data_IF_802581115495
#
_entry.id   IF_802581115495
#
_cell.length_a   1.000
_cell.length_b   1.000
_cell.length_c   1.000
_cell.angle_alpha   90.00
_cell.angle_beta   90.00
_cell.angle_gamma   90.00
#
_symmetry.space_group_name_H-M   'P 1'
#
loop_
_entity.id
_entity.type
_entity.pdbx_description
1 polymer ?
#
# COMPACT_ATOMS: atom_id res chain seq x y z
N UNK A 1 -2.70 -16.91 -7.75
CA UNK A 1 -3.58 -16.69 -6.96
C UNK A 1 -5.32 -15.93 -7.61
N UNK A 2 -5.70 -16.75 -8.54
CA UNK A 2 -6.85 -16.40 -9.69
C UNK A 2 -7.98 -16.24 -8.24
N UNK A 3 -8.30 -16.64 -7.64
CA UNK A 3 -9.30 -17.31 -6.62
C UNK A 3 -9.07 -15.77 -5.65
N UNK A 4 -8.33 -15.83 -5.21
CA UNK A 4 -8.08 -14.65 -4.45
C UNK A 4 -8.49 -13.31 -4.96
N UNK A 5 -7.71 -12.91 -5.67
CA UNK A 5 -8.63 -11.76 -6.83
C UNK A 5 -9.50 -11.59 -6.93
N UNK A 6 -10.15 -12.81 -7.22
CA UNK A 6 -11.61 -12.67 -7.73
C UNK A 6 -12.77 -12.30 -6.50
N UNK A 7 -12.10 -13.08 -5.25
CA UNK A 7 -12.93 -12.45 -4.08
C UNK A 7 -12.59 -10.91 -3.64
N UNK A 8 -10.97 -10.76 -3.70
CA UNK A 8 -11.53 -9.27 -3.73
C UNK A 8 -12.09 -8.26 -4.62
N UNK A 9 -12.03 -8.49 -6.04
CA UNK A 9 -12.85 -7.78 -6.38
C UNK A 9 -14.46 -8.03 -6.15
N UNK A 10 -15.08 -8.94 -5.49
CA UNK A 10 -16.36 -8.59 -4.89
C UNK A 10 -16.49 -7.79 -3.70
N UNK A 11 -15.58 -8.07 -3.03
CA UNK A 11 -15.37 -7.55 -1.20
C UNK A 11 -15.51 -5.88 -1.77
N UNK A 12 -14.64 -5.58 -2.80
CA UNK A 12 -14.38 -3.93 -2.95
C UNK A 12 -15.28 -3.37 -4.02
N UNK A 13 -15.97 -4.06 -4.58
CA UNK A 13 -17.39 -3.89 -4.97
C UNK A 13 -18.93 -3.53 -4.13
N UNK A 14 -18.51 -4.73 -2.59
CA UNK A 14 -19.42 -4.60 -2.03
C UNK A 14 -19.20 -3.77 -1.10
N UNK A 15 -18.72 -2.95 -1.16
CA UNK A 15 -18.00 -1.86 -0.21
C UNK A 15 -17.40 -2.47 1.37
N UNK A 16 -16.83 -4.04 1.09
CA UNK A 16 -16.78 -5.48 2.77
C UNK A 16 -14.94 -5.41 2.79
N UNK A 17 -14.71 -5.21 4.08
CA UNK A 17 -13.55 -5.46 4.90
C UNK A 17 -13.53 -6.83 4.86
N UNK A 18 -12.54 -7.71 4.94
CA UNK A 18 -12.46 -8.96 4.81
C UNK A 18 -11.89 -9.17 5.82
N UNK A 19 -10.75 -10.01 7.03
CA UNK A 19 -9.63 -10.72 7.28
C UNK A 19 -10.25 -11.89 7.12
N UNK A 20 -9.11 -12.38 6.20
CA UNK A 20 -9.28 -14.13 5.46
C UNK A 20 -7.66 -14.44 6.13
N UNK A 21 -7.10 -15.72 6.62
CA UNK A 21 -6.58 -16.30 6.91
C UNK A 21 -5.80 -17.18 5.02
N UNK A 22 -4.79 -15.71 4.21
CA UNK A 22 -4.11 -16.60 3.70
C UNK A 22 -3.11 -17.47 3.89
N UNK A 23 -3.04 -18.50 2.65
CA UNK A 23 -2.07 -19.54 2.78
C UNK A 23 -0.79 -19.02 2.48
N UNK A 24 0.33 -19.50 2.91
CA UNK A 24 1.76 -18.74 3.47
C UNK A 24 2.59 -18.26 1.71
N UNK A 25 2.21 -18.91 1.06
CA UNK A 25 2.65 -18.75 -0.05
C UNK A 25 2.43 -17.25 -1.04
N UNK A 26 1.38 -17.17 -0.54
CA UNK A 26 0.12 -16.04 -1.09
C UNK A 26 0.88 -14.57 -0.33
N UNK A 27 1.13 -15.00 1.27
CA UNK A 27 1.74 -13.55 1.62
C UNK A 27 3.18 -13.77 1.54
N UNK A 28 4.23 -14.71 0.91
CA UNK A 28 5.26 -14.28 0.26
C UNK A 28 5.14 -14.20 -1.01
N UNK A 29 4.22 -14.52 -1.82
CA UNK A 29 4.32 -13.76 -3.23
C UNK A 29 3.73 -11.77 -2.93
N UNK A 30 2.81 -11.83 -2.14
CA UNK A 30 2.61 -10.37 -1.78
C UNK A 30 3.37 -9.15 -1.42
N UNK A 31 4.71 -10.14 -0.64
CA UNK A 31 5.80 -9.72 0.34
C UNK A 31 7.03 -8.79 -0.91
N UNK A 32 6.84 -10.06 -2.11
CA UNK A 32 7.85 -9.71 -3.47
C UNK A 32 7.28 -9.11 -4.11
N UNK A 33 6.47 -8.38 -3.99
CA UNK A 33 5.30 -7.80 -4.97
C UNK A 33 6.13 -6.91 -6.18
N UNK A 34 7.38 -6.23 -5.90
CA UNK A 34 8.14 -5.25 -6.48
C UNK A 34 8.85 -6.50 -6.65
N UNK A 35 9.36 -7.48 -6.33
CA UNK A 35 10.09 -8.26 -7.22
C UNK A 35 9.41 -8.69 -9.19
N UNK A 36 7.83 -8.71 -8.96
CA UNK A 36 7.21 -9.13 -9.79
C UNK A 36 7.03 -8.70 -10.96
N UNK A 37 6.68 -7.04 -10.54
CA UNK A 37 6.74 -6.18 -11.74
C UNK A 37 6.94 -4.41 -11.22
N UNK A 38 7.01 -3.74 -12.36
CA UNK A 38 7.56 -2.21 -11.68
C UNK A 38 6.17 -1.76 -10.98
N UNK A 39 6.32 -1.64 -9.43
CA UNK A 39 5.76 -1.22 -8.78
C UNK A 39 4.99 0.47 -8.80
N UNK A 40 5.81 1.48 -9.35
CA UNK A 40 5.67 2.95 -9.34
C UNK A 40 6.63 3.46 -10.41
N UNK A 41 5.64 2.92 -11.78
CA UNK A 41 6.14 3.51 -13.01
C UNK A 41 6.25 4.76 -13.30
N UNK A 42 7.40 5.51 -13.58
CA UNK A 42 7.07 7.43 -13.70
C UNK A 42 7.13 7.13 -15.31
N UNK A 43 6.67 8.69 -15.75
CA UNK A 43 6.24 9.10 -17.06
C UNK A 43 7.25 9.05 -17.91
N UNK A 44 6.99 8.09 -19.11
CA UNK A 44 6.14 8.06 -19.89
C UNK A 44 5.18 6.36 -20.05
N UNK A 45 5.52 6.06 -18.63
CA UNK A 45 5.30 4.44 -18.42
C UNK A 45 3.38 4.64 -17.93
N UNK A 46 2.82 3.23 -18.40
CA UNK A 46 1.40 3.35 -18.01
C UNK A 46 1.63 2.35 -17.03
N UNK A 47 0.70 3.11 -16.19
CA UNK A 47 -0.61 1.80 -14.66
C UNK A 47 -1.55 1.49 -15.27
N UNK A 48 -2.21 2.23 -16.48
CA UNK A 48 -4.08 1.64 -16.16
C UNK A 48 -4.03 0.74 -17.14
N UNK A 49 -4.55 -0.27 -17.29
CA UNK A 49 -4.94 -1.65 -18.36
C UNK A 49 -6.03 -1.02 -18.89
N UNK A 50 -6.60 -0.29 -18.95
CA UNK A 50 -7.61 0.36 -20.42
C UNK A 50 -6.94 1.22 -20.94
N UNK A 51 -5.61 1.69 -20.78
CA UNK A 51 -5.00 2.96 -21.70
C UNK A 51 -4.04 2.03 -22.66
N UNK A 52 -3.75 0.47 -22.34
CA UNK A 52 -3.03 -0.35 -23.32
C UNK A 52 -3.52 -0.51 -24.61
N UNK A 53 -4.58 -0.56 -24.87
CA UNK A 53 -4.96 -0.26 -26.88
C UNK A 53 -5.30 0.82 -27.13
N UNK A 54 -4.63 2.18 -26.55
CA UNK A 54 -4.42 3.57 -27.39
C UNK A 54 -2.77 3.48 -27.29
N UNK A 55 -1.76 2.84 -26.94
CA UNK A 55 -0.58 2.48 -27.14
C UNK A 55 0.18 2.02 -28.79
N UNK A 56 1.33 2.99 -28.68
CA UNK A 56 2.14 2.64 -29.82
C UNK A 56 2.72 1.33 -29.95
N UNK A 57 3.40 0.82 -30.74
CA UNK A 57 4.49 -0.47 -30.89
C UNK A 57 5.13 0.17 -29.99
N UNK A 58 6.38 1.29 -29.76
CA UNK A 58 7.50 1.86 -29.26
C UNK A 58 6.83 1.66 -27.62
N UNK A 59 5.92 2.09 -27.31
CA UNK A 59 5.12 2.45 -25.63
C UNK A 59 5.26 1.48 -25.61
N UNK A 60 4.40 0.27 -25.90
CA UNK A 60 4.75 -1.04 -25.89
C UNK A 60 5.56 -2.07 -25.33
N UNK A 61 6.69 -1.86 -26.30
CA UNK A 61 8.06 -2.18 -25.85
C UNK A 61 8.98 -1.38 -24.78
N UNK A 62 8.45 0.18 -24.60
CA UNK A 62 9.33 0.24 -23.42
C UNK A 62 8.26 0.10 -22.37
N UNK A 63 7.00 -0.25 -21.96
CA UNK A 63 6.70 -0.75 -20.64
C UNK A 63 6.82 -1.73 -20.65
N UNK A 64 7.17 -2.92 -21.65
CA UNK A 64 7.32 -4.26 -21.12
C UNK A 64 9.23 -4.02 -21.28
N UNK A 65 9.69 -3.52 -21.32
CA UNK A 65 11.37 -3.34 -21.26
C UNK A 65 11.34 -3.43 -19.74
N UNK A 66 10.80 -1.87 -19.20
CA UNK A 66 10.49 -1.98 -17.49
C UNK A 66 10.18 -3.13 -16.31
N UNK A 67 9.05 -3.68 -17.17
CA UNK A 67 8.88 -4.96 -16.48
C UNK A 67 9.86 -6.04 -17.03
N UNK A 68 10.53 -6.22 -17.61
CA UNK A 68 11.21 -7.16 -17.55
C UNK A 68 12.46 -7.24 -17.10
N UNK A 69 13.06 -6.30 -16.78
CA UNK A 69 13.91 -5.40 -16.21
C UNK A 69 14.22 -5.63 -14.21
N UNK A 70 12.59 -6.01 -13.88
CA UNK A 70 12.32 -6.71 -12.73
C UNK A 70 12.37 -8.49 -12.67
N UNK A 71 11.79 -8.51 -13.96
CA UNK A 71 11.36 -9.94 -14.10
C UNK A 71 11.52 -9.89 -15.79
N UNK A 72 12.62 -11.35 -15.61
CA UNK A 72 13.19 -11.64 -17.18
C UNK A 72 12.39 -12.57 -17.76
N UNK A 73 10.82 -12.95 -16.85
CA UNK A 73 10.53 -14.08 -17.53
C UNK A 73 9.02 -12.99 -18.47
N UNK A 74 9.00 -11.93 -18.08
CA UNK A 74 8.24 -10.61 -18.88
C UNK A 74 9.08 -10.08 -20.57
N UNK A 75 8.39 -11.06 -21.19
CA UNK A 75 9.16 -10.77 -22.91
C UNK A 75 8.54 -9.45 -23.64
N UNK A 76 9.77 -8.94 -23.82
CA UNK A 76 9.62 -7.29 -24.29
C UNK A 76 9.56 -7.67 -25.94
N UNK A 77 9.16 -8.70 -26.63
CA UNK A 77 9.17 -8.82 -27.87
C UNK A 77 7.98 -9.93 -28.28
N UNK A 78 7.85 -9.83 -29.42
CA UNK A 78 6.37 -10.21 -29.88
C UNK A 78 5.48 -9.24 -31.13
N UNK A 79 4.54 -9.44 -31.31
CA UNK A 79 3.68 -8.82 -32.47
C UNK A 79 2.73 -8.02 -31.61
N UNK A 80 2.03 -6.51 -32.24
CA UNK A 80 1.81 -5.31 -31.13
C UNK A 80 0.69 -5.91 -30.52
N UNK A 81 -0.27 -6.80 -30.96
CA UNK A 81 -1.36 -7.57 -30.52
C UNK A 81 -1.06 -8.50 -28.65
N UNK A 82 -0.10 -9.14 -29.03
CA UNK A 82 0.77 -9.92 -28.37
C UNK A 82 1.66 -9.24 -27.16
N UNK A 83 2.16 -8.13 -27.21
CA UNK A 83 2.40 -7.31 -26.19
C UNK A 83 1.35 -6.51 -25.49
N UNK A 84 0.46 -5.69 -26.46
CA UNK A 84 -0.67 -5.43 -25.71
C UNK A 84 -1.38 -6.37 -24.50
N UNK A 85 -1.84 -7.22 -25.11
CA UNK A 85 -2.36 -8.44 -24.28
C UNK A 85 -1.55 -8.85 -22.83
N UNK A 86 0.09 -8.96 -23.32
CA UNK A 86 0.78 -9.31 -22.39
C UNK A 86 0.55 -8.05 -20.92
N UNK A 87 1.16 -6.71 -21.64
CA UNK A 87 0.89 -5.66 -20.64
C UNK A 87 -0.17 -5.37 -20.11
N UNK A 88 -1.41 -5.51 -20.67
CA UNK A 88 -2.46 -5.50 -20.22
C UNK A 88 -2.87 -6.64 -19.12
N UNK A 89 -2.41 -7.43 -19.10
CA UNK A 89 -1.76 -8.80 -18.14
C UNK A 89 -1.54 -8.49 -16.77
N UNK A 90 -0.21 -7.85 -17.33
CA UNK A 90 0.06 -7.55 -16.07
C UNK A 90 0.07 -6.53 -15.48
N UNK A 91 -0.38 -5.60 -16.02
CA UNK A 91 -1.45 -4.44 -15.01
C UNK A 91 -2.64 -4.71 -14.45
N UNK A 92 -3.58 -5.42 -14.84
CA UNK A 92 -4.73 -5.83 -14.38
C UNK A 92 -4.07 -6.66 -13.19
N UNK A 93 -2.93 -7.52 -13.28
CA UNK A 93 -2.72 -8.23 -12.38
C UNK A 93 -2.03 -7.99 -11.12
N UNK A 94 -1.11 -6.78 -11.56
CA UNK A 94 -1.04 -5.51 -10.35
C UNK A 94 -2.00 -5.08 -9.83
N UNK A 95 -2.98 -4.50 -10.47
CA UNK A 95 -4.03 -3.64 -9.88
C UNK A 95 -4.88 -4.49 -9.05
N UNK A 96 -5.23 -5.65 -9.40
CA UNK A 96 -5.33 -7.21 -8.21
C UNK A 96 -4.91 -7.06 -7.07
N UNK A 97 -3.32 -7.62 -7.32
CA UNK A 97 -2.73 -7.23 -5.87
C UNK A 97 -2.62 -6.06 -4.92
N UNK A 98 -2.68 -5.13 -5.29
CA UNK A 98 -2.95 -3.77 -4.92
C UNK A 98 -4.47 -3.58 -4.48
N UNK A 99 -5.42 -4.27 -5.11
CA UNK A 99 -6.39 -4.14 -4.69
C UNK A 99 -6.35 -5.62 -3.22
N UNK A 100 -5.78 -5.98 -3.82
CA UNK A 100 -5.97 -7.36 -2.26
C UNK A 100 -5.18 -6.77 -0.61
N UNK A 101 -4.14 -6.32 -0.98
CA UNK A 101 -3.37 -5.64 0.09
C UNK A 101 -4.22 -4.19 0.47
N UNK A 102 -5.60 -3.98 -0.18
CA UNK A 102 -6.06 -2.86 0.43
C UNK A 102 -7.34 -3.48 1.37
N UNK A 103 -8.19 -4.52 0.22
CA UNK A 103 -9.18 -5.31 1.05
C UNK A 103 -9.02 -6.05 2.20
N UNK A 104 -7.62 -6.86 2.73
CA UNK A 104 -7.41 -7.55 3.64
C UNK A 104 -6.05 -6.60 4.34
N UNK A 105 -6.22 -5.60 4.09
CA UNK A 105 -5.09 -4.59 5.50
C UNK A 105 -3.85 -5.19 5.64
N UNK A 106 -3.25 -5.82 4.02
CA UNK A 106 -2.04 -6.36 4.30
C UNK A 106 -0.74 -4.95 4.00
N UNK A 107 -1.23 -3.66 3.62
CA UNK A 107 -0.87 -2.40 3.81
C UNK A 107 -0.42 -1.94 5.09
N UNK A 108 1.01 -2.25 5.50
CA UNK A 108 1.24 -1.75 7.08
C UNK A 108 1.24 0.11 6.42
N UNK A 109 0.96 0.91 7.27
CA UNK A 109 0.51 1.97 7.68
C UNK A 109 0.39 3.06 6.45
N UNK A 110 -0.89 3.53 6.33
CA UNK A 110 -1.36 4.54 5.97
C UNK A 110 -1.23 5.46 6.99
N UNK A 111 -0.34 6.30 7.36
CA UNK A 111 -0.71 7.30 8.41
C UNK A 111 -2.00 7.98 7.82
N UNK A 112 -2.87 7.93 8.90
CA UNK A 112 -4.57 8.83 8.88
C UNK A 112 -3.82 9.93 9.51
N UNK A 113 -4.13 11.00 8.50
CA UNK A 113 -3.49 12.36 8.75
C UNK A 113 -4.78 13.06 9.00
N UNK A 114 -5.74 12.29 9.77
CA UNK A 114 -6.91 13.41 10.23
C UNK A 114 -5.98 14.56 10.72
N UNK A 115 -6.10 15.51 9.28
CA UNK A 115 -6.82 17.09 9.59
C UNK A 115 -7.48 17.19 11.07
N UNK A 116 -7.19 18.10 11.56
CA UNK A 116 -7.92 18.67 12.92
C UNK A 116 -7.32 20.20 13.13
N UNK A 117 -7.31 21.23 12.46
CA UNK A 117 -7.14 22.38 12.67
C UNK A 117 -8.12 22.45 13.86
N UNK A 118 -7.92 23.64 14.82
CA UNK A 118 -8.85 24.06 16.25
C UNK A 118 -7.80 25.08 16.68
N UNK A 119 -7.42 25.93 16.23
CA UNK A 119 -6.92 26.91 16.93
C UNK A 119 -8.13 27.21 18.24
N UNK A 120 -8.27 27.67 18.97
CA UNK A 120 -8.74 27.65 20.71
C UNK A 120 -7.92 27.95 21.61
N UNK A 121 -7.49 29.00 21.77
CA UNK A 121 -6.54 30.11 22.58
C UNK A 121 -7.91 30.19 23.73
N UNK A 122 -7.72 29.57 24.79
CA UNK A 122 -8.25 29.47 26.08
C UNK A 122 -7.29 29.58 27.28
N UNK A 123 -6.96 30.94 27.44
CA UNK A 123 -6.84 31.41 28.85
C UNK A 123 -7.69 31.15 29.72
N UNK A 124 -7.92 29.87 30.56
CA UNK A 124 -8.28 30.22 32.21
C UNK A 124 -7.76 29.90 32.84
N UNK A 125 -7.17 31.44 33.62
CA UNK A 125 -6.89 31.52 34.97
C UNK A 125 -7.44 30.50 35.69
N UNK A 126 -6.66 29.65 36.70
CA UNK A 126 -7.14 28.81 37.61
C UNK A 126 -5.61 29.31 39.27
N UNK A 127 -6.24 30.52 39.96
CA UNK A 127 -5.51 30.60 40.92
C UNK A 127 -6.09 29.11 41.51
N UNK A 128 -4.80 28.63 42.11
CA UNK A 128 -5.19 27.63 43.59
C UNK A 128 -4.16 27.54 44.52
N UNK A 129 -3.62 28.06 45.47
CA UNK A 129 -2.98 27.75 46.16
C UNK A 129 -3.77 26.50 47.39
N UNK A 130 -2.60 25.40 47.12
CA UNK A 130 -3.22 24.58 48.42
C UNK A 130 -1.92 23.91 48.57
N UNK A 131 -1.46 24.31 50.18
CA UNK A 131 -0.22 23.71 50.83
C UNK A 131 -0.13 22.31 51.10
N UNK A 132 0.87 21.53 50.08
CA UNK A 132 1.38 19.89 51.11
C UNK A 132 2.49 20.30 51.76
N UNK A 133 2.34 19.39 52.95
CA UNK A 133 3.69 19.72 54.07
C UNK A 133 4.35 18.13 53.82
N UNK A 134 4.92 18.01 53.11
CA UNK A 134 5.63 16.33 53.29
C UNK A 134 7.10 16.44 54.62
N UNK A 135 6.43 15.48 55.19
CA UNK A 135 7.58 15.43 56.72
C UNK A 135 8.37 14.49 56.37
N UNK A 136 9.63 14.99 56.11
CA UNK A 136 10.81 14.66 56.04
C UNK A 136 11.74 13.71 57.40
N UNK A 137 11.32 13.09 57.83
CA UNK A 137 11.99 12.62 59.47
C UNK A 137 13.35 12.04 58.90
N UNK A 138 13.88 13.39 59.20
CA UNK A 138 15.67 12.41 59.74
C UNK A 138 15.67 12.06 60.61
N UNK A 139 16.57 10.58 60.38
CA UNK A 139 17.04 9.78 61.15
C UNK A 139 18.36 9.84 61.03
N UNK A 140 18.95 10.67 62.26
CA UNK A 140 20.38 10.55 62.48
C UNK A 140 20.41 10.87 64.26
N UNK A 141 20.65 9.06 64.72
CA UNK A 141 22.05 9.06 64.92
C UNK A 141 22.96 9.69 66.02
N UNK A 142 23.43 8.90 66.85
CA UNK A 142 24.40 9.17 67.97
C UNK A 142 24.54 10.20 69.24
N UNK A 143 24.65 9.64 70.06
CA UNK A 143 25.56 8.37 70.83
C UNK A 143 24.68 8.98 72.70
#
# INVERSE_FOLDING_TARGET
MHGIRKLAKRLDRDERMMRISMPLACDDYLSDMAGQYCMYPDPPLITSPDAVPSLSFSALKINLAAHHAINEDILPTGTKAEMAQRLADILETRRLDLLLGRVFGLSESACTSDDAGSTLDTDWEVDSDVTEVESKAVLSASS
#
